data_IF_459987566421
#
_entry.id   IF_459987566421
#
_cell.length_a   1.000
_cell.length_b   1.000
_cell.length_c   1.000
_cell.angle_alpha   90.00
_cell.angle_beta   90.00
_cell.angle_gamma   90.00
#
_symmetry.space_group_name_H-M   'P 1'
#
loop_
_entity.id
_entity.type
_entity.pdbx_description
1 polymer ?
#
# COMPACT_ATOMS: atom_id res chain seq x y z
N UNK A 1 13.40 -4.34 -3.17
CA UNK A 1 12.98 -5.51 -3.13
C UNK A 1 13.26 -6.75 -4.17
N UNK A 2 12.95 -7.77 -3.69
CA UNK A 2 13.37 -9.03 -3.89
C UNK A 2 11.80 -10.07 -3.62
N UNK A 3 11.31 -10.03 -4.74
CA UNK A 3 10.63 -11.35 -4.84
C UNK A 3 10.79 -12.62 -5.47
N UNK A 4 10.25 -13.49 -4.87
CA UNK A 4 10.49 -14.74 -5.25
C UNK A 4 8.82 -15.64 -4.49
N UNK A 5 8.61 -16.64 -5.30
CA UNK A 5 7.75 -17.70 -5.34
C UNK A 5 7.90 -18.17 -4.13
N UNK A 6 7.14 -18.77 -3.28
CA UNK A 6 6.85 -19.48 -1.90
C UNK A 6 7.99 -20.94 -1.62
N UNK A 7 7.67 -21.66 -2.45
CA UNK A 7 8.78 -23.22 -2.90
C UNK A 7 10.05 -22.95 -2.98
N UNK A 8 10.14 -21.82 -4.15
CA UNK A 8 11.95 -21.38 -4.91
C UNK A 8 12.21 -20.50 -3.51
N UNK A 9 12.05 -19.86 -2.39
CA UNK A 9 12.29 -19.43 -0.81
C UNK A 9 13.29 -20.59 -0.18
N UNK A 10 11.47 -21.45 -0.02
CA UNK A 10 12.13 -22.72 0.68
C UNK A 10 13.28 -23.73 0.25
N UNK A 11 12.91 -23.76 -0.63
CA UNK A 11 14.16 -24.71 -1.68
C UNK A 11 15.58 -23.64 -1.76
N UNK A 12 15.93 -22.91 -1.01
CA UNK A 12 17.20 -22.21 -0.98
C UNK A 12 17.27 -21.92 0.39
N UNK A 13 16.41 -22.18 1.28
CA UNK A 13 16.89 -21.66 2.72
C UNK A 13 16.49 -20.15 3.17
N UNK A 14 15.99 -19.58 1.92
CA UNK A 14 15.46 -18.28 2.89
C UNK A 14 14.23 -17.98 3.73
N UNK A 15 14.52 -17.20 4.29
CA UNK A 15 12.99 -16.58 5.08
C UNK A 15 12.44 -15.54 4.44
N UNK A 16 11.35 -15.40 3.73
CA UNK A 16 10.93 -14.27 3.77
C UNK A 16 10.40 -13.74 5.02
N UNK A 17 10.59 -12.10 4.60
CA UNK A 17 9.79 -11.14 5.69
C UNK A 17 8.41 -10.59 5.48
N UNK A 18 7.66 -11.12 4.59
CA UNK A 18 6.58 -10.85 3.99
C UNK A 18 5.84 -11.44 3.25
N UNK A 19 4.63 -11.84 3.15
CA UNK A 19 4.04 -12.40 2.10
C UNK A 19 3.04 -11.30 1.17
N UNK A 20 2.61 -11.07 -0.17
CA UNK A 20 1.72 -10.38 -0.71
C UNK A 20 0.63 -11.19 -0.97
N UNK A 21 -0.47 -10.74 -0.13
CA UNK A 21 -1.64 -11.28 0.08
C UNK A 21 -2.39 -11.13 -0.99
N UNK A 22 -2.77 -10.01 -1.63
CA UNK A 22 -3.66 -9.60 -3.08
C UNK A 22 -3.04 -8.09 -3.55
N UNK A 23 -3.48 -7.95 -4.54
CA UNK A 23 -3.68 -6.59 -5.15
C UNK A 23 -4.74 -6.35 -6.11
N UNK A 24 -4.84 -5.31 -6.24
CA UNK A 24 -6.27 -4.56 -6.80
C UNK A 24 -5.39 -3.21 -7.61
N UNK A 25 -5.95 -3.10 -8.89
CA UNK A 25 -5.91 -1.72 -9.74
C UNK A 25 -7.38 -1.25 -10.19
N UNK A 26 -7.83 -0.11 -9.94
CA UNK A 26 -8.86 0.23 -11.08
C UNK A 26 -8.65 1.58 -11.80
N UNK A 27 -8.99 1.80 -12.52
CA UNK A 27 -9.53 3.09 -13.28
C UNK A 27 -10.92 3.98 -12.72
N UNK A 28 -10.47 5.32 -12.76
CA UNK A 28 -11.37 6.43 -12.73
C UNK A 28 -11.26 7.56 -13.88
N UNK A 29 -12.19 8.37 -14.13
CA UNK A 29 -11.69 9.11 -15.07
C UNK A 29 -11.17 10.48 -14.64
N UNK A 30 -10.19 9.97 -15.84
CA UNK A 30 -8.76 10.81 -15.95
C UNK A 30 -8.71 12.53 -15.26
N UNK A 31 -10.01 13.42 -15.10
CA UNK A 31 -9.89 14.65 -14.33
C UNK A 31 -9.82 14.70 -12.60
N UNK A 32 -10.23 13.13 -12.40
CA UNK A 32 -10.29 12.79 -10.76
C UNK A 32 -8.76 11.64 -10.78
N UNK A 33 -7.80 11.82 -11.69
CA UNK A 33 -6.90 10.92 -11.34
C UNK A 33 -6.72 10.44 -9.81
N UNK A 34 -6.37 11.54 -9.05
CA UNK A 34 -5.86 11.45 -7.69
C UNK A 34 -6.78 10.71 -6.79
N UNK A 35 -8.03 10.20 -7.15
CA UNK A 35 -9.12 9.18 -6.18
C UNK A 35 -8.71 7.62 -6.62
N UNK A 36 -7.85 7.33 -7.98
CA UNK A 36 -7.69 6.56 -8.24
C UNK A 36 -7.15 5.05 -7.52
N UNK A 37 -6.57 5.35 -6.24
CA UNK A 37 -6.55 4.68 -4.64
C UNK A 37 -7.63 3.94 -4.42
N UNK A 38 -8.81 4.97 -4.10
CA UNK A 38 -10.31 4.02 -3.30
C UNK A 38 -10.55 2.71 -4.11
N UNK A 39 -10.92 3.21 -5.69
CA UNK A 39 -11.66 1.55 -5.77
C UNK A 39 -10.36 0.69 -6.16
N UNK A 40 -8.96 0.54 -6.27
CA UNK A 40 -8.57 -0.07 -6.24
C UNK A 40 -7.90 -0.87 -4.72
N UNK A 41 -8.26 -0.17 -3.79
CA UNK A 41 -8.15 -0.68 -2.43
C UNK A 41 -9.10 -1.50 -2.15
N UNK A 42 -10.25 -0.88 -2.55
CA UNK A 42 -11.25 -1.65 -2.33
C UNK A 42 -11.52 -2.83 -3.16
N UNK A 43 -10.82 -3.32 -4.63
CA UNK A 43 -10.65 -4.54 -5.35
C UNK A 43 -9.27 -5.14 -4.49
N UNK A 44 -8.37 -4.47 -3.73
CA UNK A 44 -7.26 -5.08 -3.04
C UNK A 44 -8.11 -5.77 -1.88
N UNK A 45 -8.70 -5.31 -0.86
CA UNK A 45 -9.39 -5.81 0.27
C UNK A 45 -10.14 -7.00 0.14
N UNK A 46 -11.34 -6.39 -0.68
CA UNK A 46 -12.23 -8.08 -1.19
C UNK A 46 -11.95 -8.82 -2.02
N UNK A 47 -10.75 -9.07 -2.76
CA UNK A 47 -9.69 -9.43 -3.37
C UNK A 47 -8.97 -10.81 -1.52
N UNK A 48 -8.42 -9.50 -0.75
CA UNK A 48 -7.66 -10.51 0.83
C UNK A 48 -8.63 -10.88 1.66
N UNK A 49 -10.33 -10.43 1.07
CA UNK A 49 -11.05 -11.06 2.43
C UNK A 49 -10.83 -10.10 3.55
N UNK A 50 -10.56 -9.01 3.51
CA UNK A 50 -10.00 -8.15 4.25
C UNK A 50 -10.63 -7.11 4.87
N UNK A 51 -10.93 -5.95 5.59
CA UNK A 51 -11.54 -4.86 5.51
C UNK A 51 -10.43 -3.90 6.10
N UNK A 52 -10.78 -2.15 6.02
CA UNK A 52 -9.70 -1.51 6.35
C UNK A 52 -8.92 -1.35 7.91
N UNK A 53 -10.39 -2.02 8.85
CA UNK A 53 -10.01 -2.30 10.27
C UNK A 53 -8.98 -3.15 10.32
N UNK A 54 -9.17 -4.12 9.96
CA UNK A 54 -7.76 -5.00 9.88
C UNK A 54 -6.66 -5.09 9.61
N UNK A 55 -6.42 -3.81 9.11
CA UNK A 55 -4.83 -3.42 8.34
C UNK A 55 -4.52 -2.30 9.49
N UNK A 56 -2.71 -3.03 10.09
CA UNK A 56 -2.17 -2.32 10.65
C UNK A 56 -1.49 -1.26 10.43
N UNK A 57 -1.06 -1.07 8.88
CA UNK A 57 -0.12 0.01 8.52
C UNK A 57 -0.94 0.41 7.40
N UNK A 58 -0.64 1.31 6.68
CA UNK A 58 -1.43 1.83 6.12
C UNK A 58 -0.32 3.03 5.08
N UNK A 59 0.40 2.64 4.02
CA UNK A 59 0.88 3.61 3.49
C UNK A 59 0.80 4.30 1.82
N UNK A 60 0.16 5.29 2.26
CA UNK A 60 -0.55 6.12 1.19
C UNK A 60 0.10 7.34 0.49
N UNK A 61 0.21 6.86 -0.74
CA UNK A 61 0.97 7.85 -1.63
C UNK A 61 1.10 9.47 -1.19
N UNK A 62 1.50 10.53 -1.16
CA UNK A 62 1.57 11.70 -0.67
C UNK A 62 1.60 12.31 -2.75
N UNK A 63 0.74 12.17 -3.38
CA UNK A 63 1.42 12.83 -4.72
C UNK A 63 0.83 13.87 -4.70
N UNK A 64 0.11 14.58 -4.22
CA UNK A 64 -0.51 16.15 -3.56
C UNK A 64 -1.28 15.76 -2.05
N UNK A 65 -1.15 16.65 -1.22
CA UNK A 65 -1.73 16.47 0.24
C UNK A 65 -3.12 16.89 -0.10
N UNK A 66 -3.27 17.30 -0.46
CA UNK A 66 -5.10 17.37 -0.98
C UNK A 66 -5.74 15.62 -1.98
N UNK A 67 -4.71 15.65 -2.47
CA UNK A 67 -4.93 14.23 -3.33
C UNK A 67 -5.30 13.36 -2.25
N UNK A 68 -4.02 13.18 -1.19
CA UNK A 68 -3.54 12.14 -0.19
C UNK A 68 -5.00 12.45 0.92
N UNK A 69 -5.49 13.37 1.29
CA UNK A 69 -6.17 13.77 2.14
C UNK A 69 -8.10 13.39 1.47
N UNK A 70 -8.21 13.49 0.14
CA UNK A 70 -9.35 13.32 0.02
C UNK A 70 -9.63 11.65 0.01
N UNK A 71 -8.43 10.68 -0.73
CA UNK A 71 -8.33 9.45 -0.53
C UNK A 71 -8.37 9.11 0.73
N UNK A 72 -8.18 9.40 1.97
CA UNK A 72 -8.24 8.81 3.64
C UNK A 72 -9.60 8.74 4.18
N UNK A 73 -10.24 10.69 3.23
CA UNK A 73 -11.71 10.97 3.62
C UNK A 73 -12.15 9.56 3.09
N UNK A 74 -12.00 9.29 1.62
CA UNK A 74 -13.08 8.11 1.52
C UNK A 74 -12.65 7.07 2.11
N UNK A 75 -12.02 6.83 2.73
CA UNK A 75 -11.33 5.59 2.41
C UNK A 75 -11.78 5.10 4.48
N UNK A 76 -12.04 6.28 4.78
CA UNK A 76 -11.72 6.18 6.53
C UNK A 76 -10.80 6.07 6.92
N UNK A 77 -9.35 5.70 6.59
CA UNK A 77 -8.32 5.88 7.24
C UNK A 77 -7.65 6.59 8.60
N UNK A 78 -7.27 4.92 9.15
CA UNK A 78 -6.77 6.01 10.76
C UNK A 78 -5.43 6.37 10.72
N UNK A 79 -5.63 8.05 11.25
CA UNK A 79 -4.19 8.86 10.86
C UNK A 79 -2.90 8.45 11.93
N UNK A 80 -3.67 7.57 12.37
CA UNK A 80 -2.54 6.65 13.44
C UNK A 80 -1.34 5.71 12.73
N UNK A 81 -2.34 5.01 11.89
CA UNK A 81 -1.89 3.86 10.56
C UNK A 81 -1.82 4.28 9.66
N UNK A 82 -1.74 5.49 9.30
CA UNK A 82 -1.19 6.11 7.65
C UNK A 82 -0.14 6.57 7.85
N UNK A 83 1.05 6.45 7.21
CA UNK A 83 2.12 7.11 6.79
C UNK A 83 2.93 7.34 8.33
N UNK A 84 3.17 6.44 8.97
CA UNK A 84 3.46 6.55 10.87
C UNK A 84 4.70 6.96 10.68
N UNK A 85 5.73 6.82 9.67
CA UNK A 85 6.94 7.40 9.50
C UNK A 85 6.95 8.67 8.35
N UNK A 86 6.21 9.19 7.93
CA UNK A 86 6.34 10.40 6.79
C UNK A 86 5.76 9.88 5.85
N UNK A 87 5.30 10.59 4.89
CA UNK A 87 4.66 10.60 3.48
C UNK A 87 5.46 11.40 2.53
N UNK A 88 5.01 10.48 1.21
CA UNK A 88 6.12 12.20 0.08
C UNK A 88 5.87 13.55 0.24
N UNK A 89 4.99 13.94 0.93
CA UNK A 89 5.09 15.48 0.99
C UNK A 89 6.33 15.65 2.05
N UNK A 90 6.56 14.57 3.44
CA UNK A 90 7.94 15.02 3.47
C UNK A 90 9.02 14.60 3.18
N UNK A 91 8.73 13.79 2.87
CA UNK A 91 10.19 12.60 2.09
C UNK A 91 10.44 12.76 0.58
N UNK A 92 9.45 12.63 -0.42
CA UNK A 92 9.39 13.58 -1.56
C UNK A 92 8.74 11.90 -2.30
N UNK A 93 8.68 11.88 -3.44
CA UNK A 93 8.04 11.27 -4.44
C UNK A 93 8.82 10.61 -5.82
N UNK A 94 9.70 10.04 -5.68
CA UNK A 94 10.53 9.64 -6.50
C UNK A 94 9.54 8.54 -7.71
N UNK A 95 9.26 8.91 -8.53
CA UNK A 95 7.88 8.14 -9.46
C UNK A 95 8.60 6.86 -10.05
N UNK A 96 9.70 6.57 -9.56
CA UNK A 96 10.18 5.14 -10.77
C UNK A 96 10.41 4.24 -9.10
N UNK A 97 10.66 4.98 -8.13
CA UNK A 97 10.83 4.47 -6.67
C UNK A 97 9.54 4.33 -5.85
N UNK A 98 9.01 4.96 -5.60
CA UNK A 98 7.73 5.06 -4.94
C UNK A 98 7.24 3.74 -4.45
N UNK A 99 7.10 2.97 -4.85
CA UNK A 99 6.07 1.62 -4.93
C UNK A 99 6.95 1.23 -4.01
N UNK A 100 8.18 0.97 -4.29
CA UNK A 100 9.00 0.40 -3.72
C UNK A 100 9.78 0.47 -2.18
N UNK A 101 9.69 1.69 -1.75
CA UNK A 101 9.72 2.79 -0.90
C UNK A 101 8.50 2.54 0.13
N UNK A 102 7.32 2.51 -0.42
CA UNK A 102 6.11 2.36 0.51
C UNK A 102 5.88 0.97 1.05
N UNK A 103 6.23 0.34 -0.12
CA UNK A 103 6.56 -1.14 0.55
C UNK A 103 7.42 -1.82 1.58
N UNK A 104 8.85 -1.26 1.16
CA UNK A 104 10.18 -1.59 2.54
C UNK A 104 9.08 -1.04 3.57
N UNK A 105 9.01 0.59 3.66
CA UNK A 105 8.13 1.56 4.77
C UNK A 105 7.36 0.61 5.44
N UNK A 106 5.90 -0.29 5.08
CA UNK A 106 5.40 -0.67 4.98
C UNK A 106 5.84 -2.21 6.18
N UNK A 107 6.52 -2.88 5.44
CA UNK A 107 6.64 -4.24 5.84
C UNK A 107 7.70 -4.11 7.22
N UNK A 108 8.63 -3.08 6.88
CA UNK A 108 9.63 -3.16 8.64
C UNK A 108 8.81 -2.36 9.54
N UNK A 109 7.67 -1.43 9.49
CA UNK A 109 6.96 -1.33 10.00
C UNK A 109 5.73 -2.35 10.74
N UNK A 110 5.76 -2.76 9.91
CA UNK A 110 5.37 -4.42 10.24
C UNK A 110 5.72 -4.91 11.75
N UNK A 111 6.75 -5.22 10.82
CA UNK A 111 7.85 -5.39 12.11
C UNK A 111 8.56 -4.82 13.37
N UNK A 112 8.52 -4.09 12.74
CA UNK A 112 8.56 -2.87 14.51
C UNK A 112 7.41 -2.67 15.61
N UNK A 113 6.26 -2.74 14.89
CA UNK A 113 4.81 -2.40 15.65
C UNK A 113 4.26 -4.00 16.03
N UNK A 114 4.93 -4.67 15.38
CA UNK A 114 4.47 -6.70 15.70
C UNK A 114 3.20 -6.41 14.75
N UNK A 115 2.68 -5.76 13.78
CA UNK A 115 1.47 -6.03 13.37
C UNK A 115 1.49 -7.04 12.06
N UNK A 116 0.43 -7.30 11.69
CA UNK A 116 0.00 -8.39 10.45
C UNK A 116 -0.29 -8.18 9.51
N UNK A 117 -0.82 -7.35 8.87
CA UNK A 117 -1.26 -6.72 7.50
C UNK A 117 -1.01 -4.99 7.41
N UNK A 118 -0.67 -4.84 6.58
CA UNK A 118 -0.16 -3.23 5.75
C UNK A 118 -0.59 -3.52 4.13
N UNK A 119 -1.15 -2.06 4.18
CA UNK A 119 -1.92 -1.90 2.98
C UNK A 119 -0.94 -0.66 2.18
N UNK A 120 -0.63 -0.89 0.85
CA UNK A 120 0.46 0.03 0.34
C UNK A 120 -0.36 0.66 -1.06
N UNK A 121 -0.61 1.64 -0.85
CA UNK A 121 -1.25 2.58 -2.60
C UNK A 121 -0.72 3.46 -2.78
N UNK A 122 -1.23 3.77 -4.58
CA UNK A 122 -0.98 5.12 -4.53
C UNK A 122 -1.52 5.23 -6.30
N UNK A 123 -1.91 6.18 -6.45
CA UNK A 123 -2.67 6.89 -7.67
C UNK A 123 -1.66 7.15 -8.62
N UNK A 124 -1.85 6.24 -10.54
CA UNK A 124 -1.26 6.52 -11.23
C UNK A 124 -1.68 7.39 -11.92
N UNK A 125 -1.01 7.97 -13.21
CA UNK A 125 -1.46 8.95 -14.36
C UNK A 125 -2.36 8.20 -15.53
N UNK A 126 -2.96 8.99 -15.69
CA UNK A 126 -3.95 8.55 -16.80
C UNK A 126 -5.70 8.04 -16.15
N UNK A 127 -5.98 8.72 -14.70
CA UNK A 127 -7.22 8.18 -13.79
C UNK A 127 -7.26 6.47 -13.40
N UNK A 128 -5.80 6.17 -12.98
CA UNK A 128 -5.77 4.68 -12.16
C UNK A 128 -5.60 4.80 -10.62
N UNK A 129 -5.55 3.85 -10.66
CA UNK A 129 -4.67 3.40 -9.10
C UNK A 129 -4.66 1.70 -8.68
N UNK A 130 -3.40 2.03 -8.09
CA UNK A 130 -2.95 0.30 -6.83
C UNK A 130 -3.02 0.32 -6.34
N UNK A 131 -3.14 -1.18 -6.09
CA UNK A 131 -3.51 -1.47 -4.19
C UNK A 131 -2.43 -2.47 -3.96
N UNK A 132 -1.89 -2.64 -2.87
CA UNK A 132 -0.99 -4.14 -2.23
C UNK A 132 -1.34 -4.14 -0.83
N UNK A 133 -1.66 -5.65 -0.83
CA UNK A 133 -1.67 -6.02 1.02
C UNK A 133 -0.50 -6.87 0.89
N UNK A 134 0.31 -6.47 2.03
CA UNK A 134 1.24 -7.21 2.67
C UNK A 134 0.78 -7.79 3.75
N UNK A 135 1.03 -8.97 3.89
CA UNK A 135 1.02 -10.00 5.62
C UNK A 135 2.77 -9.82 6.12
N UNK A 136 3.28 -10.12 7.35
CA UNK A 136 4.44 -10.11 7.91
C UNK A 136 4.37 -10.91 7.70
N UNK A 137 5.52 -12.23 8.08
CA UNK A 137 5.68 -13.35 7.97
C UNK A 137 6.97 -13.68 9.55
#
# INVERSE_FOLDING_TARGET
LVLMEGHAAEKRNLKPIARLVAYGHAGVDPKFMGIGPVPAVQNALRRANLKIADLDIIESNEAFAVQAFAVAKELHFDPEKTNPNGGAVALGHPIGATGSILTIKAIYELHRKSGRYALVTMCIGGGQGIAAIFERL
#
